data_IF_767386346532
#
_entry.id   IF_767386346532
#
_cell.length_a   1.000
_cell.length_b   1.000
_cell.length_c   1.000
_cell.angle_alpha   90.00
_cell.angle_beta   90.00
_cell.angle_gamma   90.00
#
_symmetry.space_group_name_H-M   'P 1'
#
loop_
_entity.id
_entity.type
_entity.pdbx_description
1 polymer ?
#
# COMPACT_ATOMS: atom_id res chain seq x y z
N UNK A 1 -11.60 10.29 -24.58
CA UNK A 1 -13.20 10.94 -24.55
C UNK A 1 -12.94 11.93 -23.27
N UNK A 2 -13.83 13.02 -23.48
CA UNK A 2 -13.64 14.42 -22.71
C UNK A 2 -14.50 13.58 -21.93
N UNK A 3 -14.45 13.91 -20.38
CA UNK A 3 -15.61 13.59 -19.14
C UNK A 3 -15.92 14.97 -18.73
N UNK A 4 -15.44 15.88 -18.66
CA UNK A 4 -15.38 17.46 -18.44
C UNK A 4 -17.13 17.90 -18.16
N UNK A 5 -18.04 17.15 -19.22
CA UNK A 5 -19.15 17.32 -19.64
C UNK A 5 -20.23 16.28 -18.23
N UNK A 6 -19.78 15.84 -17.39
CA UNK A 6 -19.86 14.87 -15.91
C UNK A 6 -19.88 15.80 -14.57
N UNK A 7 -19.26 17.00 -14.87
CA UNK A 7 -18.93 17.75 -13.52
C UNK A 7 -20.30 18.53 -13.95
N UNK A 8 -21.48 18.76 -14.33
CA UNK A 8 -22.66 19.07 -14.33
C UNK A 8 -23.67 18.76 -13.72
N UNK A 9 -23.58 17.38 -13.27
CA UNK A 9 -24.32 16.32 -12.54
C UNK A 9 -24.09 16.18 -11.34
N UNK A 10 -24.89 16.05 -10.34
CA UNK A 10 -24.65 15.62 -9.16
C UNK A 10 -25.02 14.11 -9.28
N UNK A 11 -24.55 13.19 -9.51
CA UNK A 11 -24.39 11.66 -9.48
C UNK A 11 -23.87 11.38 -8.04
N UNK A 12 -25.20 10.42 -7.93
CA UNK A 12 -25.62 9.77 -6.10
C UNK A 12 -25.33 8.63 -6.08
N UNK A 13 -24.61 7.80 -5.79
CA UNK A 13 -24.93 6.17 -5.48
C UNK A 13 -25.26 5.74 -4.05
N UNK A 14 -26.25 6.23 -3.80
CA UNK A 14 -27.01 6.06 -2.71
C UNK A 14 -27.34 4.88 -2.42
N UNK A 15 -26.74 4.16 -1.14
CA UNK A 15 -26.81 2.80 -0.81
C UNK A 15 -26.13 1.77 -1.46
N UNK A 16 -26.72 0.67 -1.45
CA UNK A 16 -25.92 -0.68 -1.80
C UNK A 16 -25.71 -0.76 -3.39
N UNK A 17 -24.99 -1.26 -3.93
CA UNK A 17 -24.54 -1.31 -5.39
C UNK A 17 -24.80 -2.15 -5.82
N UNK A 18 -25.90 -3.33 -5.81
CA UNK A 18 -26.65 -3.95 -6.36
C UNK A 18 -28.36 -4.14 -6.17
N UNK A 19 -28.30 -2.75 -5.63
CA UNK A 19 -29.38 -2.86 -5.83
C UNK A 19 -30.15 -1.70 -6.19
N UNK A 20 -31.21 -1.48 -6.89
CA UNK A 20 -31.73 -0.50 -7.48
C UNK A 20 -32.12 0.25 -6.51
N UNK A 21 -32.05 1.83 -7.14
CA UNK A 21 -32.04 3.38 -6.42
C UNK A 21 -33.43 4.12 -6.65
N UNK A 22 -33.75 4.32 -5.78
CA UNK A 22 -34.63 5.38 -5.73
C UNK A 22 -34.42 7.06 -6.43
N UNK A 23 -32.98 7.19 -6.50
CA UNK A 23 -32.08 8.29 -6.73
C UNK A 23 -32.38 7.84 -8.51
N UNK A 24 -32.90 8.81 -9.99
CA UNK A 24 -32.65 7.93 -11.04
C UNK A 24 -31.25 8.79 -11.91
N UNK A 25 -30.35 9.34 -11.22
CA UNK A 25 -29.39 9.86 -11.75
C UNK A 25 -27.66 9.51 -10.83
N UNK A 26 -26.83 8.11 -11.05
CA UNK A 26 -26.14 7.64 -9.81
C UNK A 26 -25.49 6.70 -10.98
N UNK A 27 -24.16 6.07 -10.85
CA UNK A 27 -23.30 5.25 -11.69
C UNK A 27 -23.43 3.96 -10.80
N UNK A 28 -24.47 3.43 -10.32
CA UNK A 28 -23.89 1.95 -9.71
C UNK A 28 -23.33 1.08 -10.85
N UNK A 29 -24.21 0.82 -12.17
CA UNK A 29 -23.65 0.26 -12.85
C UNK A 29 -22.26 0.19 -13.28
N UNK A 30 -21.45 1.20 -13.51
CA UNK A 30 -19.75 1.35 -13.71
C UNK A 30 -19.14 1.42 -12.26
N UNK A 31 -20.11 1.25 -10.92
CA UNK A 31 -19.39 0.55 -10.05
C UNK A 31 -19.35 -0.56 -9.74
N UNK A 32 -20.86 -1.12 -10.06
CA UNK A 32 -20.67 -2.78 -9.72
C UNK A 32 -19.47 -3.11 -11.02
N UNK A 33 -19.27 -2.88 -12.40
CA UNK A 33 -17.99 -2.87 -13.34
C UNK A 33 -16.93 -2.69 -12.48
N UNK A 34 -16.60 -2.22 -11.97
CA UNK A 34 -15.11 -1.67 -11.15
C UNK A 34 -15.18 -2.84 -10.20
N UNK A 35 -16.29 -2.70 -9.52
CA UNK A 35 -15.88 -4.36 -8.59
C UNK A 35 -15.78 -5.86 -9.00
N UNK A 36 -16.71 -5.80 -9.88
CA UNK A 36 -16.25 -7.68 -11.06
C UNK A 36 -14.86 -7.55 -11.47
N UNK A 37 -14.21 -6.01 -11.80
CA UNK A 37 -12.86 -6.06 -12.46
C UNK A 37 -11.82 -6.42 -11.05
N UNK A 38 -11.83 -6.09 -10.14
CA UNK A 38 -11.41 -6.18 -8.74
C UNK A 38 -11.40 -7.59 -8.43
N UNK A 39 -12.93 -8.16 -8.53
CA UNK A 39 -13.17 -9.44 -8.07
C UNK A 39 -12.46 -10.51 -8.72
N UNK A 40 -12.36 -10.41 -10.19
CA UNK A 40 -11.89 -10.88 -11.11
C UNK A 40 -10.34 -10.74 -10.92
N UNK A 41 -9.51 -9.53 -10.91
CA UNK A 41 -7.99 -9.35 -10.28
C UNK A 41 -7.87 -10.48 -9.09
N UNK A 42 -8.44 -10.65 -7.97
CA UNK A 42 -8.33 -10.78 -6.58
C UNK A 42 -8.95 -11.99 -6.70
N UNK A 43 -9.15 -12.89 -7.70
CA UNK A 43 -9.82 -14.51 -8.20
C UNK A 43 -11.13 -15.20 -7.08
N UNK A 44 -11.77 -14.02 -6.77
CA UNK A 44 -12.91 -13.98 -6.27
C UNK A 44 -13.97 -14.09 -7.14
N UNK A 45 -14.84 -15.59 -7.50
CA UNK A 45 -15.49 -16.11 -8.26
C UNK A 45 -16.80 -14.92 -8.35
N UNK A 46 -17.35 -14.46 -9.15
CA UNK A 46 -18.45 -13.87 -9.47
C UNK A 46 -20.20 -13.94 -8.44
N UNK A 47 -20.56 -12.67 -8.69
CA UNK A 47 -21.55 -13.22 -6.98
C UNK A 47 -21.00 -14.02 -6.10
N UNK A 48 -19.75 -14.04 -5.39
CA UNK A 48 -19.57 -14.92 -4.40
C UNK A 48 -18.49 -13.25 -3.37
N UNK A 49 -18.78 -12.40 -3.95
CA UNK A 49 -18.71 -11.02 -3.58
C UNK A 49 -19.54 -10.08 -2.99
N UNK A 50 -19.18 -9.17 -1.98
CA UNK A 50 -19.70 -7.54 -2.19
C UNK A 50 -19.25 -6.48 -1.60
N UNK A 51 -19.08 -5.19 -2.03
CA UNK A 51 -18.09 -4.24 -1.80
C UNK A 51 -18.98 -3.43 -2.07
N UNK A 52 -18.07 -2.07 -2.35
CA UNK A 52 -18.83 -0.87 -2.88
C UNK A 52 -17.48 -0.04 -3.09
N UNK A 53 -17.23 1.07 -4.21
CA UNK A 53 -16.10 2.09 -4.18
C UNK A 53 -16.50 3.38 -3.29
N UNK A 54 -14.90 3.07 -2.47
CA UNK A 54 -15.02 4.03 -1.51
C UNK A 54 -14.35 5.38 -1.62
N UNK A 55 -13.89 6.12 -0.77
CA UNK A 55 -13.34 7.68 -0.61
C UNK A 55 -11.81 6.96 -0.66
N UNK A 56 -11.81 5.88 -0.16
CA UNK A 56 -10.28 5.80 -0.56
C UNK A 56 -9.60 4.41 1.29
N UNK A 57 -8.69 4.05 1.00
CA UNK A 57 -7.71 2.96 1.78
C UNK A 57 -8.09 3.11 3.19
N UNK A 58 -8.03 4.61 3.77
CA UNK A 58 -8.43 4.82 5.04
C UNK A 58 -9.96 4.35 5.35
N UNK A 59 -11.11 4.65 4.26
CA UNK A 59 -12.15 3.78 4.93
C UNK A 59 -12.13 2.52 4.08
N UNK A 60 -11.72 1.79 3.35
CA UNK A 60 -12.15 0.28 3.70
C UNK A 60 -10.83 -0.78 4.41
N UNK A 61 -10.00 0.16 4.92
CA UNK A 61 -9.72 -0.78 6.21
C UNK A 61 -10.59 -0.20 6.95
N UNK A 62 -11.59 0.78 7.39
CA UNK A 62 -12.31 1.03 8.40
C UNK A 62 -13.77 -0.19 8.33
N UNK A 63 -14.09 -0.49 6.94
CA UNK A 63 -15.13 -1.12 6.80
C UNK A 63 -14.85 -2.28 6.86
N UNK A 64 -13.26 -2.87 6.42
CA UNK A 64 -12.33 -4.10 6.44
C UNK A 64 -12.83 -4.93 7.87
N UNK A 65 -11.95 -3.38 8.39
CA UNK A 65 -11.99 -4.39 10.40
C UNK A 65 -12.89 -4.22 10.75
N UNK A 66 -14.25 -3.45 10.61
CA UNK A 66 -15.34 -3.56 11.02
C UNK A 66 -16.19 -4.60 10.64
N UNK A 67 -16.30 -4.79 9.35
CA UNK A 67 -16.51 -6.43 9.06
C UNK A 67 -15.69 -7.67 10.25
N UNK A 68 -14.45 -7.74 9.77
CA UNK A 68 -13.77 -8.52 10.80
C UNK A 68 -14.22 -8.56 12.31
N UNK A 69 -14.32 -7.18 12.57
CA UNK A 69 -15.39 -7.33 14.42
C UNK A 69 -15.99 -7.11 14.66
N UNK A 70 -17.42 -7.61 13.40
CA UNK A 70 -18.80 -8.02 13.51
C UNK A 70 -18.70 -9.15 13.59
N UNK A 71 -17.54 -10.12 12.76
CA UNK A 71 -17.57 -11.48 12.66
C UNK A 71 -17.03 -12.01 14.04
N UNK A 72 -16.33 -11.05 14.32
CA UNK A 72 -15.61 -11.85 16.18
C UNK A 72 -15.05 -10.71 17.08
N UNK A 73 -16.16 -10.34 17.52
CA UNK A 73 -16.43 -9.36 18.62
C UNK A 73 -15.36 -9.22 19.44
N UNK A 74 -15.38 -10.74 19.72
CA UNK A 74 -13.80 -10.69 21.62
C UNK A 74 -12.66 -10.82 20.53
N UNK A 75 -12.50 -10.60 19.15
CA UNK A 75 -11.27 -10.64 18.59
C UNK A 75 -10.55 -9.25 18.89
N UNK A 76 -8.99 -9.89 18.95
CA UNK A 76 -8.26 -8.83 19.23
C UNK A 76 -7.87 -8.55 17.63
N UNK A 77 -7.10 -7.61 17.14
CA UNK A 77 -6.41 -6.74 16.63
C UNK A 77 -5.15 -7.35 16.12
N UNK A 78 -4.38 -7.79 15.45
CA UNK A 78 -3.02 -7.86 14.90
C UNK A 78 -2.47 -7.10 14.07
N UNK A 79 -1.26 -6.10 13.92
CA UNK A 79 -1.06 -4.93 12.93
C UNK A 79 0.06 -4.77 13.26
N UNK A 80 1.13 -4.76 11.84
CA UNK A 80 2.34 -4.39 11.99
C UNK A 80 2.78 -3.09 12.43
N UNK A 81 3.75 -2.70 12.64
CA UNK A 81 4.58 -1.14 13.29
C UNK A 81 4.48 -0.62 11.64
N UNK A 82 4.80 -0.97 10.67
CA UNK A 82 4.59 0.04 9.55
C UNK A 82 3.23 0.03 9.21
N UNK A 83 1.88 -0.57 9.28
CA UNK A 83 0.72 -0.62 8.91
C UNK A 83 0.36 1.05 9.33
N UNK A 84 -0.61 1.41 7.94
CA UNK A 84 -1.01 2.82 7.25
C UNK A 84 -2.04 2.98 8.90
N UNK A 85 -1.58 4.55 9.21
CA UNK A 85 -2.38 5.26 10.31
C UNK A 85 -3.97 4.90 10.83
N UNK A 86 -4.89 4.52 9.14
CA UNK A 86 -5.95 4.16 9.41
C UNK A 86 -6.50 2.91 9.98
N UNK A 87 -5.38 1.88 10.05
CA UNK A 87 -5.60 0.80 11.06
C UNK A 87 -5.83 0.84 12.52
N UNK A 88 -4.59 1.64 13.15
CA UNK A 88 -4.81 2.24 14.67
C UNK A 88 -5.69 3.54 14.74
N UNK A 89 -6.23 4.39 13.93
CA UNK A 89 -7.18 4.87 14.24
C UNK A 89 -8.50 4.32 13.98
N UNK A 90 -8.85 2.67 13.26
CA UNK A 90 -10.62 2.16 13.58
C UNK A 90 -9.77 1.38 14.58
N UNK A 91 -9.07 0.91 15.43
CA UNK A 91 -8.82 0.13 16.31
C UNK A 91 -9.39 1.26 17.66
N UNK A 92 -9.06 2.36 17.57
CA UNK A 92 -9.39 3.03 18.05
C UNK A 92 -11.11 3.74 18.45
N UNK A 93 -11.36 3.86 17.11
CA UNK A 93 -12.62 4.28 16.50
C UNK A 93 -13.65 2.70 17.44
N UNK A 94 -13.23 1.88 16.59
CA UNK A 94 -14.22 0.24 17.24
C UNK A 94 -14.00 0.03 18.59
N UNK A 95 -13.11 0.43 19.51
CA UNK A 95 -12.56 0.07 20.84
C UNK A 95 -11.91 -1.13 20.76
N UNK A 96 -11.51 -1.67 20.07
CA UNK A 96 -10.87 -3.08 19.36
C UNK A 96 -9.33 -3.49 20.53
N UNK A 97 -9.24 -4.61 21.15
CA UNK A 97 -7.97 -4.46 21.92
C UNK A 97 -6.61 -4.57 20.73
N UNK A 98 -5.86 -3.85 20.52
CA UNK A 98 -5.30 -3.93 19.53
C UNK A 98 -3.02 -4.23 19.78
N UNK A 99 -2.72 -5.19 19.40
CA UNK A 99 -1.72 -5.77 19.14
C UNK A 99 -0.82 -5.40 18.41
N UNK A 100 0.34 -4.15 18.75
CA UNK A 100 1.69 -3.56 17.51
C UNK A 100 2.45 -5.16 17.12
N UNK A 101 2.15 -5.39 16.03
CA UNK A 101 3.16 -6.57 16.21
C UNK A 101 4.83 -5.94 15.61
N UNK A 102 6.39 -6.35 15.82
CA UNK A 102 7.58 -5.80 15.12
C UNK A 102 7.72 -5.80 13.57
N UNK A 103 8.47 -5.41 13.30
CA UNK A 103 8.84 -5.21 11.66
C UNK A 103 10.08 -6.01 11.35
N UNK A 104 10.60 -6.65 10.22
CA UNK A 104 11.68 -6.71 9.74
C UNK A 104 12.07 -5.70 9.42
N UNK A 105 13.94 -5.46 9.05
CA UNK A 105 14.47 -4.27 7.73
C UNK A 105 13.16 -3.56 6.87
N UNK A 106 13.16 -4.81 5.98
CA UNK A 106 12.54 -4.49 4.97
C UNK A 106 11.32 -4.04 5.12
N UNK A 107 10.93 -3.68 6.00
CA UNK A 107 9.04 -3.03 6.66
C UNK A 107 7.96 -4.57 6.57
N UNK A 108 7.95 -5.61 6.54
CA UNK A 108 7.10 -7.30 6.59
C UNK A 108 7.10 -6.98 8.16
N UNK A 109 5.76 -7.35 8.71
CA UNK A 109 5.40 -7.84 9.99
C UNK A 109 6.18 -8.87 10.12
N UNK A 110 6.54 -8.92 11.08
CA UNK A 110 7.97 -10.50 12.31
C UNK A 110 6.85 -11.64 12.65
N UNK A 111 6.59 -12.14 11.65
CA UNK A 111 5.74 -13.62 11.98
C UNK A 111 6.32 -14.50 13.63
N UNK A 112 7.60 -13.99 14.10
CA UNK A 112 8.10 -14.79 15.22
C UNK A 112 7.52 -13.71 16.61
N UNK A 113 7.64 -12.25 16.00
CA UNK A 113 6.38 -11.80 17.34
C UNK A 113 5.04 -11.57 17.32
N UNK A 114 4.92 -11.74 15.83
CA UNK A 114 3.16 -12.30 15.99
C UNK A 114 2.78 -13.55 16.42
N UNK A 115 3.86 -14.88 16.14
CA UNK A 115 3.85 -15.85 17.01
C UNK A 115 3.14 -16.09 18.56
N UNK A 116 4.58 -14.62 19.21
CA UNK A 116 4.58 -14.58 20.33
C UNK A 116 3.35 -14.34 21.26
N UNK A 117 2.76 -12.77 20.49
CA UNK A 117 1.65 -12.09 20.94
C UNK A 117 0.13 -13.46 20.73
N UNK A 118 0.03 -14.30 19.22
CA UNK A 118 -1.08 -14.93 19.53
C UNK A 118 -0.91 -16.51 20.46
N UNK A 119 0.18 -16.69 21.07
CA UNK A 119 0.27 -17.83 22.03
C UNK A 119 -0.18 -17.13 23.31
N UNK A 120 0.40 -15.73 23.64
CA UNK A 120 -0.21 -15.06 24.79
C UNK A 120 -1.60 -14.69 25.20
N UNK A 121 -2.37 -15.18 23.93
CA UNK A 121 -3.55 -14.55 24.07
C UNK A 121 -4.58 -15.75 22.88
N UNK A 122 -3.99 -17.17 23.15
CA UNK A 122 -4.95 -18.11 22.06
C UNK A 122 -6.14 -18.28 22.49
N UNK A 123 -6.65 -17.86 23.24
CA UNK A 123 -8.24 -18.22 23.79
C UNK A 123 -9.29 -17.28 23.22
N UNK A 124 -8.57 -16.01 22.83
CA UNK A 124 -9.58 -15.18 21.57
C UNK A 124 -9.43 -15.34 20.39
N UNK A 125 -10.05 -14.55 19.54
CA UNK A 125 -10.10 -14.90 18.21
C UNK A 125 -8.75 -13.51 17.83
N UNK A 126 -8.53 -13.79 16.23
CA UNK A 126 -7.72 -12.82 16.02
C UNK A 126 -8.18 -11.97 14.42
N UNK A 127 -8.02 -10.85 14.42
CA UNK A 127 -8.24 -10.56 13.52
C UNK A 127 -6.81 -9.73 12.58
N UNK A 128 -7.06 -10.06 11.67
CA UNK A 128 -5.26 -9.95 11.31
C UNK A 128 -5.18 -8.54 10.21
N UNK A 129 -4.25 -7.46 10.10
CA UNK A 129 -3.80 -6.60 9.39
C UNK A 129 -2.62 -7.16 8.89
N UNK A 130 -2.72 -7.51 7.25
CA UNK A 130 -1.87 -7.83 6.31
C UNK A 130 -1.55 -6.60 5.53
N UNK A 131 -0.38 -5.90 5.27
CA UNK A 131 -0.16 -5.12 4.55
C UNK A 131 0.50 -5.43 2.94
N UNK A 132 -0.08 -5.00 1.89
CA UNK A 132 0.70 -5.24 0.66
C UNK A 132 0.61 -3.62 0.07
N UNK A 133 1.92 -3.44 0.15
CA UNK A 133 2.43 -2.22 0.36
C UNK A 133 2.65 -1.01 1.29
N UNK A 134 3.70 -1.53 2.55
CA UNK A 134 3.61 -0.28 3.49
C UNK A 134 3.93 1.22 3.01
N UNK A 135 3.27 1.97 3.46
CA UNK A 135 3.56 3.23 3.33
C UNK A 135 4.46 3.64 3.03
N UNK A 136 5.06 3.60 3.96
CA UNK A 136 7.18 4.63 3.74
C UNK A 136 8.01 3.44 3.28
N UNK A 137 7.90 2.06 2.89
CA UNK A 137 9.13 1.11 2.33
C UNK A 137 8.57 0.36 1.17
N UNK A 138 7.23 0.36 0.91
CA UNK A 138 6.76 -0.57 0.02
C UNK A 138 6.73 -1.92 -0.30
N UNK A 139 6.77 -2.58 1.62
CA UNK A 139 7.06 -3.48 1.61
C UNK A 139 5.92 -4.37 2.11
N UNK A 140 6.09 -6.18 1.38
CA UNK A 140 4.34 -6.66 1.34
C UNK A 140 4.70 -7.94 2.26
N UNK A 141 3.99 -7.90 2.96
CA UNK A 141 3.67 -8.93 4.62
C UNK A 141 3.29 -10.21 3.87
N UNK A 142 4.13 -11.31 4.33
CA UNK A 142 4.28 -12.60 3.38
C UNK A 142 2.37 -13.10 4.18
N UNK A 143 1.19 -13.14 3.25
CA UNK A 143 0.20 -13.43 3.62
C UNK A 143 0.65 -15.45 3.79
N UNK A 144 1.16 -16.11 3.63
CA UNK A 144 1.51 -17.42 3.36
C UNK A 144 1.94 -18.10 5.38
N UNK A 145 3.02 -17.30 5.49
CA UNK A 145 3.79 -17.24 6.56
C UNK A 145 2.87 -16.51 7.77
N UNK A 146 2.10 -15.74 7.28
CA UNK A 146 0.94 -15.49 8.01
C UNK A 146 -0.31 -16.07 9.12
N UNK A 147 -0.60 -16.60 7.72
CA UNK A 147 -1.85 -17.86 7.66
C UNK A 147 -0.63 -19.67 8.47
N UNK A 148 0.45 -19.80 7.84
CA UNK A 148 0.79 -21.21 8.69
C UNK A 148 1.24 -20.34 10.22
N UNK A 149 1.34 -19.47 10.53
CA UNK A 149 1.22 -18.82 12.04
C UNK A 149 0.61 -18.92 12.74
N UNK A 150 -0.67 -18.54 12.47
CA UNK A 150 -1.96 -18.53 13.00
C UNK A 150 -2.46 -20.41 13.55
N UNK A 151 -2.28 -21.04 11.97
CA UNK A 151 -2.34 -22.44 12.02
C UNK A 151 -1.55 -22.88 13.56
N UNK A 152 -0.15 -23.03 13.10
CA UNK A 152 1.06 -23.52 14.07
C UNK A 152 0.71 -22.57 15.66
N UNK A 153 -0.48 -21.89 15.60
CA UNK A 153 -0.80 -21.26 17.28
C UNK A 153 -2.19 -21.79 17.53
N UNK A 154 -2.76 -22.61 16.85
CA UNK A 154 -3.85 -23.48 16.95
C UNK A 154 -4.83 -22.52 16.82
N UNK A 155 -5.33 -21.75 15.74
CA UNK A 155 -6.25 -21.05 15.35
C UNK A 155 -6.81 -21.46 13.96
N UNK A 156 -8.00 -22.06 14.03
CA UNK A 156 -8.55 -22.60 13.02
C UNK A 156 -9.24 -21.51 12.43
N UNK A 157 -10.10 -21.37 11.25
CA UNK A 157 -9.93 -20.54 9.98
C UNK A 157 -11.38 -19.92 10.81
N UNK A 158 -12.22 -20.42 11.39
CA UNK A 158 -13.56 -19.73 12.06
C UNK A 158 -12.77 -18.96 13.63
N UNK A 159 -11.33 -18.73 14.09
CA UNK A 159 -11.09 -18.24 14.78
C UNK A 159 -10.03 -17.19 14.14
N UNK A 160 -9.99 -16.87 12.83
CA UNK A 160 -9.52 -15.40 12.59
C UNK A 160 -9.93 -14.80 11.29
N UNK A 161 -9.79 -13.60 10.83
CA UNK A 161 -10.02 -13.18 10.00
C UNK A 161 -8.90 -12.34 9.44
N UNK A 162 -8.39 -12.32 8.04
CA UNK A 162 -7.71 -11.60 7.49
C UNK A 162 -8.35 -10.44 6.93
N UNK A 163 -7.82 -9.15 6.85
CA UNK A 163 -7.54 -7.73 6.18
C UNK A 163 -6.71 -7.72 5.36
N UNK A 164 -6.85 -7.36 4.28
CA UNK A 164 -5.47 -7.36 3.24
C UNK A 164 -5.64 -5.33 3.03
N UNK A 165 -4.55 -4.87 3.79
CA UNK A 165 -4.44 -3.40 3.11
C UNK A 165 -3.41 -3.44 2.05
N UNK A 166 -4.11 -3.02 0.77
CA UNK A 166 -3.55 -2.88 -1.00
C UNK A 166 -3.76 -1.67 -1.06
N UNK A 167 -3.53 -0.63 -0.20
CA UNK A 167 -3.58 0.68 -0.88
C UNK A 167 -3.02 0.73 -1.86
N UNK A 168 -1.31 0.48 -1.40
CA UNK A 168 -0.49 0.72 -2.27
C UNK A 168 -0.11 -0.10 -3.75
N UNK A 169 -1.02 -1.16 -3.91
CA UNK A 169 -0.46 -2.50 -4.25
C UNK A 169 -1.66 -3.27 -4.86
N UNK A 170 -2.80 -2.52 -5.24
CA UNK A 170 -4.20 -3.40 -5.73
C UNK A 170 -3.79 -4.08 -6.64
N UNK A 171 -2.52 -3.56 -7.24
CA UNK A 171 -2.66 -4.41 -9.09
C UNK A 171 -1.00 -5.32 -8.71
N UNK A 172 -1.19 -6.09 -7.35
CA UNK A 172 0.46 -7.34 -6.94
C UNK A 172 0.10 -8.29 -8.09
N UNK A 173 -1.70 -8.96 -8.24
CA UNK A 173 -1.78 -10.20 -8.67
C UNK A 173 -0.95 -9.76 -10.01
N UNK A 174 -0.70 -8.62 -10.83
CA UNK A 174 -0.02 -8.55 -12.36
C UNK A 174 1.15 -9.10 -12.13
N UNK A 175 1.92 -9.09 -11.13
CA UNK A 175 3.13 -9.35 -11.03
C UNK A 175 3.77 -11.05 -11.72
N UNK A 176 2.54 -11.61 -11.74
CA UNK A 176 2.79 -12.93 -12.11
C UNK A 176 3.64 -14.32 -11.37
N UNK A 177 4.27 -13.87 -10.22
CA UNK A 177 4.78 -14.59 -9.28
C UNK A 177 3.83 -15.16 -8.50
N UNK A 178 4.95 -16.51 -7.67
CA UNK A 178 3.28 -17.17 -7.21
C UNK A 178 4.41 -17.04 -5.57
N UNK A 179 3.71 -17.11 -4.35
CA UNK A 179 2.62 -17.18 -4.45
C UNK A 179 1.52 -16.00 -4.81
N UNK A 180 0.90 -16.49 -5.34
CA UNK A 180 -0.35 -15.27 -5.35
C UNK A 180 -1.31 -15.23 -4.64
N UNK A 181 -1.15 -14.00 -3.83
CA UNK A 181 -1.92 -13.08 -2.38
C UNK A 181 -3.62 -12.94 -3.27
N UNK A 182 -4.79 -13.85 -3.16
CA UNK A 182 -6.21 -13.86 -3.38
C UNK A 182 -6.66 -14.57 -3.00
N UNK A 183 -8.16 -14.28 -3.10
CA UNK A 183 -9.08 -15.12 -2.23
C UNK A 183 -9.32 -16.48 -2.51
N UNK A 184 -8.04 -17.03 -2.68
CA UNK A 184 -8.26 -18.93 -2.52
C UNK A 184 -7.63 -18.85 -1.01
N UNK A 185 -6.94 -18.34 -0.58
CA UNK A 185 -6.66 -18.27 0.87
C UNK A 185 -7.75 -17.30 1.63
N UNK A 186 -7.53 -17.87 3.15
CA UNK A 186 -8.68 -17.48 3.81
C UNK A 186 -8.25 -15.82 3.89
N UNK A 187 -8.85 -15.03 3.34
CA UNK A 187 -8.85 -13.77 3.32
C UNK A 187 -10.15 -13.04 3.51
N UNK A 188 -10.63 -12.48 4.16
CA UNK A 188 -12.18 -12.18 5.07
C UNK A 188 -12.50 -10.63 4.06
N UNK A 189 -11.19 -9.50 3.87
CA UNK A 189 -11.57 -8.16 2.91
C UNK A 189 -10.08 -7.82 2.56
N UNK A 190 -10.11 -7.31 1.09
CA UNK A 190 -9.03 -6.37 1.24
C UNK A 190 -9.73 -4.73 0.85
N UNK A 191 -8.63 -4.11 0.92
CA UNK A 191 -8.67 -2.56 0.53
C UNK A 191 -7.89 -2.14 -0.61
N UNK A 192 -8.42 -1.50 -1.46
CA UNK A 192 -7.91 -0.92 -2.78
C UNK A 192 -8.37 0.40 -2.67
N UNK A 193 -6.73 0.92 -3.37
CA UNK A 193 -6.62 2.51 -3.63
C UNK A 193 -6.50 2.83 -4.77
N UNK A 194 -7.52 2.88 -5.64
CA UNK A 194 -7.62 3.54 -6.99
C UNK A 194 -7.45 5.25 -6.38
N UNK A 195 -7.41 5.82 -5.48
CA UNK A 195 -7.48 7.27 -5.55
C UNK A 195 -5.79 7.67 -4.84
N UNK A 196 -5.30 6.61 -4.90
CA UNK A 196 -3.83 7.12 -5.06
C UNK A 196 -3.75 7.53 -6.35
N UNK A 197 -4.63 7.56 -7.00
CA UNK A 197 -4.60 8.72 -8.32
C UNK A 197 -5.88 9.00 -8.53
N UNK A 198 -6.61 9.86 -7.44
CA UNK A 198 -7.45 10.59 -7.57
C UNK A 198 -9.28 10.26 -5.94
N UNK A 199 -9.60 11.02 -5.18
CA UNK A 199 -10.43 11.01 -4.04
C UNK A 199 -11.48 10.51 -4.19
N UNK A 200 -12.30 10.46 -2.79
CA UNK A 200 -13.69 10.85 -1.88
C UNK A 200 -15.04 9.73 -2.34
N UNK A 201 -16.00 9.31 -1.16
CA UNK A 201 -16.03 9.54 0.18
C UNK A 201 -17.40 8.56 1.05
N UNK A 202 -16.71 8.58 2.19
CA UNK A 202 -17.45 7.45 2.91
C UNK A 202 -18.79 6.98 3.33
N UNK A 203 -19.50 7.91 2.47
CA UNK A 203 -20.95 8.45 3.30
C UNK A 203 -22.09 7.35 2.65
N UNK A 204 -23.31 8.13 3.11
CA UNK A 204 -24.37 7.22 3.17
C UNK A 204 -24.79 7.75 1.81
N UNK A 205 -24.61 8.79 1.23
CA UNK A 205 -24.27 9.54 -0.45
C UNK A 205 -23.12 9.04 -0.53
N UNK A 206 -22.61 8.59 -1.98
CA UNK A 206 -21.64 7.96 -2.64
C UNK A 206 -21.12 8.66 -3.57
N UNK A 207 -20.14 8.72 -3.89
CA UNK A 207 -19.26 9.71 -5.06
C UNK A 207 -19.35 8.95 -6.26
N UNK A 208 -20.65 9.70 -6.86
CA UNK A 208 -20.88 8.94 -8.50
C UNK A 208 -20.09 9.62 -9.62
N UNK A 209 -18.91 10.07 -9.49
CA UNK A 209 -18.21 10.55 -10.44
C UNK A 209 -17.09 9.79 -10.26
N UNK A 210 -16.08 9.22 -9.33
CA UNK A 210 -15.36 8.48 -9.03
C UNK A 210 -15.26 7.32 -9.70
N UNK A 211 -16.12 6.27 -10.04
CA UNK A 211 -16.63 4.95 -10.57
C UNK A 211 -16.72 5.07 -12.05
N UNK A 212 -16.74 6.58 -12.86
CA UNK A 212 -16.73 6.50 -13.96
C UNK A 212 -15.31 6.89 -14.22
N UNK A 213 -14.62 7.83 -13.90
CA UNK A 213 -12.83 8.02 -13.39
C UNK A 213 -12.50 6.59 -13.32
N UNK A 214 -12.46 5.98 -12.54
CA UNK A 214 -12.01 4.32 -12.35
C UNK A 214 -11.90 3.58 -13.37
N UNK A 215 -13.17 3.32 -13.98
CA UNK A 215 -13.78 2.59 -14.91
C UNK A 215 -13.61 2.89 -16.32
N UNK A 216 -13.53 4.54 -16.08
CA UNK A 216 -12.78 5.01 -17.59
C UNK A 216 -11.38 4.43 -17.79
N UNK A 217 -10.36 4.56 -16.68
CA UNK A 217 -9.14 4.72 -16.77
C UNK A 217 -8.76 3.23 -16.85
N UNK A 218 -9.33 2.17 -16.28
CA UNK A 218 -9.46 1.07 -16.27
C UNK A 218 -9.40 0.72 -18.02
N UNK A 219 -10.93 0.90 -18.38
CA UNK A 219 -11.43 0.34 -20.15
C UNK A 219 -10.35 0.89 -21.02
N UNK A 220 -9.21 2.04 -20.83
CA UNK A 220 -8.79 2.80 -21.53
C UNK A 220 -7.32 2.30 -21.45
N UNK A 221 -6.92 1.04 -20.67
CA UNK A 221 -5.66 0.57 -20.69
C UNK A 221 -5.79 -1.06 -20.80
N UNK A 222 -6.74 -1.35 -20.40
CA UNK A 222 -7.13 -2.68 -20.16
C UNK A 222 -5.93 -3.22 -19.61
N UNK A 223 -6.17 -4.90 -19.15
CA UNK A 223 -5.43 -5.72 -18.68
C UNK A 223 -3.77 -5.83 -19.19
N UNK A 224 -3.61 -5.75 -20.14
CA UNK A 224 -2.23 -5.49 -20.98
C UNK A 224 -1.42 -4.17 -20.38
N UNK A 225 -2.38 -2.88 -20.87
CA UNK A 225 -1.57 -1.60 -20.85
C UNK A 225 -1.74 -1.48 -18.99
N UNK A 226 -1.84 -1.47 -17.91
CA UNK A 226 -1.77 -2.12 -17.04
C UNK A 226 -0.74 -2.59 -16.71
N UNK A 227 -1.08 -3.79 -17.38
CA UNK A 227 0.70 -4.79 -17.13
C UNK A 227 2.15 -4.21 -17.05
N UNK A 228 1.71 -3.50 -18.16
CA UNK A 228 3.25 -2.83 -19.22
C UNK A 228 3.27 -1.53 -18.22
N UNK A 229 2.37 -1.00 -17.48
CA UNK A 229 2.65 0.08 -16.63
C UNK A 229 3.55 -0.07 -14.89
N UNK A 230 2.86 -1.33 -14.41
CA UNK A 230 3.33 -1.76 -13.51
C UNK A 230 4.80 -2.27 -13.60
N UNK A 231 5.22 -3.05 -15.08
CA UNK A 231 6.86 -2.98 -15.57
C UNK A 231 7.70 -2.12 -15.87
N UNK A 232 6.86 -1.10 -16.56
CA UNK A 232 7.71 0.09 -16.64
C UNK A 232 7.58 1.00 -15.36
N UNK A 233 6.86 0.85 -14.23
CA UNK A 233 7.12 1.90 -13.09
C UNK A 233 8.46 0.67 -12.53
N UNK A 234 8.13 -0.50 -11.91
CA UNK A 234 9.49 -1.37 -11.52
C UNK A 234 10.89 -0.94 -12.13
N UNK A 235 10.92 -1.56 -13.62
CA UNK A 235 12.21 -1.16 -14.36
C UNK A 235 12.86 0.32 -13.87
N UNK A 236 12.26 1.50 -13.71
CA UNK A 236 12.45 2.85 -13.25
C UNK A 236 12.85 3.11 -12.19
N UNK A 237 12.08 2.13 -11.15
CA UNK A 237 12.57 2.08 -9.24
C UNK A 237 13.65 1.50 -9.44
N UNK A 238 13.99 0.33 -10.12
CA UNK A 238 15.30 -0.21 -10.43
C UNK A 238 16.47 0.67 -10.83
N UNK A 239 15.95 1.29 -11.77
CA UNK A 239 17.01 2.06 -12.35
C UNK A 239 17.46 3.47 -11.53
N UNK A 240 16.15 4.23 -10.95
CA UNK A 240 16.57 5.06 -9.31
C UNK A 240 17.50 4.46 -8.61
N UNK A 241 17.23 3.19 -7.76
CA UNK A 241 18.04 2.77 -6.67
C UNK A 241 19.29 2.85 -7.34
N UNK A 242 19.97 1.92 -8.71
CA UNK A 242 21.48 1.32 -9.08
C UNK A 242 22.20 3.03 -9.30
N UNK A 243 20.88 4.17 -10.01
CA UNK A 243 21.90 5.26 -9.99
C UNK A 243 22.18 6.02 -8.93
N UNK A 244 21.72 5.98 -7.56
CA UNK A 244 21.53 6.18 -6.65
C UNK A 244 23.25 5.62 -5.34
N UNK A 245 22.87 4.48 -5.56
CA UNK A 245 23.98 3.59 -4.69
C UNK A 245 25.38 3.21 -5.45
N UNK A 246 24.90 3.70 -7.11
CA UNK A 246 26.66 4.05 -8.20
C UNK A 246 26.89 5.23 -8.10
N UNK A 247 26.36 6.05 -6.96
CA UNK A 247 26.70 7.72 -6.09
C UNK A 247 27.08 7.15 -4.84
N UNK A 248 27.91 6.42 -3.98
CA UNK A 248 27.62 6.31 -2.81
C UNK A 248 26.46 7.11 -1.95
N UNK A 249 25.03 6.84 -2.47
CA UNK A 249 24.14 7.15 -1.56
C UNK A 249 23.49 5.72 -1.38
N UNK A 250 22.96 6.09 0.36
CA UNK A 250 22.00 4.94 1.03
C UNK A 250 21.33 5.01 0.27
N UNK A 251 21.07 3.77 -0.24
CA UNK A 251 19.48 3.60 -0.91
C UNK A 251 18.90 2.05 -0.66
N UNK A 252 17.87 1.92 -0.69
CA UNK A 252 16.75 1.05 -0.72
C UNK A 252 15.95 0.46 -1.31
N UNK A 253 15.63 -0.48 -1.94
CA UNK A 253 14.04 -0.77 -2.65
C UNK A 253 14.01 -2.68 -2.91
N UNK A 254 12.93 -2.49 -1.98
CA UNK A 254 12.70 -3.74 -1.44
C UNK A 254 12.35 -4.51 -3.11
N UNK A 255 11.78 -5.75 -3.13
CA UNK A 255 11.74 -6.94 -4.16
C UNK A 255 10.13 -6.34 -4.55
N UNK A 256 9.37 -6.34 -5.72
CA UNK A 256 8.48 -6.05 -6.29
C UNK A 256 8.24 -4.13 -6.17
N UNK A 257 8.92 -3.54 -5.36
CA UNK A 257 8.59 -1.92 -4.71
C UNK A 257 8.64 -1.33 -5.82
N UNK A 258 7.70 0.03 -5.97
CA UNK A 258 7.98 1.34 -6.71
C UNK A 258 8.78 1.91 -5.84
N UNK A 259 9.12 2.34 -4.48
CA UNK A 259 9.01 3.45 -3.53
C UNK A 259 10.60 2.60 -3.28
N UNK A 260 11.49 3.94 -4.00
CA UNK A 260 12.78 3.69 -4.08
C UNK A 260 13.50 5.00 -2.73
N UNK A 261 13.37 4.60 -1.43
CA UNK A 261 14.25 5.19 -0.45
C UNK A 261 15.53 4.97 -0.58
N UNK A 262 15.84 6.32 -0.27
CA UNK A 262 17.30 6.84 -0.13
C UNK A 262 17.66 8.18 1.13
N UNK A 263 18.72 8.30 1.13
CA UNK A 263 18.77 9.63 2.44
C UNK A 263 18.22 10.95 2.03
N UNK A 264 17.93 11.79 3.58
CA UNK A 264 17.44 12.36 3.20
C UNK A 264 18.11 13.46 3.02
N UNK A 265 17.51 14.68 2.05
CA UNK A 265 18.31 15.79 1.37
C UNK A 265 18.37 17.01 2.48
N UNK A 266 19.14 17.89 2.73
CA UNK A 266 19.44 18.60 3.60
C UNK A 266 18.85 20.07 3.59
N UNK A 267 18.69 20.25 2.30
CA UNK A 267 17.80 21.48 1.47
C UNK A 267 16.19 21.05 1.60
N UNK A 268 15.45 22.06 2.31
CA UNK A 268 14.02 21.67 2.76
C UNK A 268 13.79 22.75 1.05
N UNK A 269 14.23 23.42 0.30
CA UNK A 269 13.13 24.09 -1.22
C UNK A 269 13.67 22.69 -2.36
N UNK A 270 14.80 21.89 -1.74
CA UNK A 270 15.23 20.57 -2.82
C UNK A 270 13.70 19.66 -1.95
N UNK A 271 13.70 19.46 -0.99
CA UNK A 271 12.80 18.47 -0.41
C UNK A 271 11.08 18.86 -1.15
N UNK A 272 10.95 20.02 -1.09
CA UNK A 272 10.05 20.84 -1.22
C UNK A 272 9.14 21.02 -2.78
N UNK A 273 10.74 21.19 -3.35
CA UNK A 273 10.59 21.22 -5.24
C UNK A 273 9.78 19.50 -5.01
N UNK A 274 10.81 18.85 -4.94
CA UNK A 274 10.37 17.57 -5.35
C UNK A 274 9.20 16.93 -4.81
N UNK A 275 8.74 17.63 -3.69
CA UNK A 275 7.50 16.60 -2.90
C UNK A 275 7.81 15.42 -2.59
N UNK A 276 9.26 15.63 -1.64
CA UNK A 276 9.87 14.62 -1.32
C UNK A 276 9.08 13.97 0.52
N UNK A 277 8.47 12.89 0.75
CA UNK A 277 7.99 11.99 2.12
C UNK A 277 9.26 11.79 2.55
N UNK A 278 9.28 12.50 4.08
CA UNK A 278 10.86 12.16 4.54
C UNK A 278 10.20 11.34 6.02
N UNK A 279 10.77 10.14 6.45
CA UNK A 279 10.92 10.33 8.10
C UNK A 279 12.38 9.99 8.66
N UNK A 280 12.27 10.69 9.77
CA UNK A 280 13.30 10.53 10.30
C UNK A 280 15.44 10.93 9.02
N UNK A 281 15.77 9.85 9.02
CA UNK A 281 16.99 10.61 8.41
C UNK A 281 16.67 9.85 6.33
N UNK A 282 15.34 9.17 6.58
CA UNK A 282 15.16 8.53 5.25
C UNK A 282 14.66 9.81 3.98
N UNK A 283 14.17 9.93 3.25
CA UNK A 283 13.73 10.08 2.22
C UNK A 283 12.68 9.01 1.02
N UNK A 284 11.46 9.42 0.26
CA UNK A 284 11.78 8.22 -0.57
C UNK A 284 10.98 9.07 -1.97
N UNK A 285 10.97 8.16 -3.20
CA UNK A 285 10.48 9.17 -4.52
C UNK A 285 9.28 7.39 -4.66
N UNK A 286 7.76 7.64 -4.75
CA UNK A 286 7.14 6.18 -5.36
C UNK A 286 7.19 6.86 -7.50
N UNK A 287 7.72 5.95 -7.79
CA UNK A 287 7.92 5.80 -9.37
C UNK A 287 6.41 5.38 -9.86
N UNK A 288 5.45 6.17 -10.24
CA UNK A 288 4.40 5.68 -10.59
C UNK A 288 4.39 5.90 -12.38
N UNK A 289 3.43 5.92 -13.52
CA UNK A 289 3.22 5.33 -14.56
C UNK A 289 3.95 6.35 -15.19
N UNK A 290 3.69 8.31 -14.76
CA UNK A 290 3.64 9.36 -15.53
C UNK A 290 5.19 9.68 -14.92
N UNK A 291 6.08 9.21 -13.97
CA UNK A 291 7.31 9.56 -14.06
C UNK A 291 8.39 8.57 -15.02
N UNK A 292 8.71 9.66 -15.89
CA UNK A 292 9.23 9.12 -16.69
C UNK A 292 11.31 8.80 -16.76
N UNK A 293 12.03 8.71 -17.51
CA UNK A 293 13.34 8.50 -17.51
C UNK A 293 14.13 9.85 -16.64
N UNK A 294 13.78 10.61 -17.56
CA UNK A 294 14.29 12.43 -17.70
C UNK A 294 14.41 12.91 -16.41
N UNK A 295 12.69 12.75 -15.94
CA UNK A 295 12.57 13.25 -14.51
C UNK A 295 13.36 12.81 -13.60
N UNK A 296 13.37 11.29 -13.56
CA UNK A 296 14.41 10.84 -12.52
C UNK A 296 16.13 11.06 -12.49
N UNK A 297 16.95 11.39 -13.98
CA UNK A 297 18.10 12.18 -14.19
C UNK A 297 18.10 13.65 -13.62
N UNK A 298 16.96 14.23 -13.64
CA UNK A 298 16.69 15.87 -13.60
C UNK A 298 16.75 15.88 -12.18
N UNK A 299 16.21 14.53 -11.04
CA UNK A 299 16.07 14.52 -10.10
C UNK A 299 17.58 14.02 -9.22
N UNK A 300 17.98 13.18 -9.92
CA UNK A 300 19.32 12.88 -8.98
C UNK A 300 20.75 13.56 -9.54
N UNK A 301 20.62 14.44 -10.87
CA UNK A 301 21.71 15.43 -11.24
C UNK A 301 21.80 16.39 -10.06
N UNK A 302 20.53 16.57 -9.97
CA UNK A 302 20.17 18.05 -8.52
C UNK A 302 20.50 17.45 -7.43
N UNK A 303 20.01 16.41 -7.03
CA UNK A 303 20.29 15.39 -5.64
C UNK A 303 22.08 15.38 -5.77
N UNK A 304 22.81 15.22 -6.46
CA UNK A 304 24.33 14.87 -6.44
C UNK A 304 24.50 16.02 -6.57
N UNK A 305 24.10 17.07 -7.24
CA UNK A 305 24.70 18.59 -7.74
C UNK A 305 24.93 19.16 -6.14
N UNK A 306 23.12 18.96 -5.41
CA UNK A 306 23.51 19.76 -4.24
C UNK A 306 23.90 18.93 -2.77
N UNK A 307 24.31 17.47 -3.03
CA UNK A 307 24.93 16.50 -1.71
C UNK A 307 26.40 17.06 -2.05
N UNK A 308 27.10 16.89 -3.38
CA UNK A 308 28.53 18.15 -3.67
C UNK A 308 28.98 19.07 -2.75
N UNK A 309 27.68 19.83 -2.00
CA UNK A 309 27.85 21.09 -1.51
C UNK A 309 27.80 20.57 0.18
N UNK A 310 26.97 20.21 0.52
CA UNK A 310 26.60 19.89 1.45
C UNK A 310 27.78 19.05 2.44
N UNK A 311 28.42 17.75 1.54
CA UNK A 311 29.54 17.02 2.79
C UNK A 311 30.37 17.56 2.04
N UNK A 312 31.09 18.83 1.24
CA UNK A 312 32.19 19.06 0.77
C UNK A 312 33.86 19.14 1.24
N UNK A 313 33.13 19.46 2.62
CA UNK A 313 34.33 19.74 3.86
C UNK A 313 34.39 19.04 4.67
N UNK A 314 33.81 17.89 5.25
CA UNK A 314 33.64 16.55 5.96
C UNK A 314 32.98 17.18 7.37
N UNK A 315 32.65 18.63 7.80
CA UNK A 315 31.90 19.28 8.56
C UNK A 315 30.49 18.17 8.72
N UNK A 316 30.33 17.99 8.09
CA UNK A 316 28.79 16.99 7.72
C UNK A 316 29.03 16.13 7.10
N UNK A 317 28.89 14.78 7.58
CA UNK A 317 28.64 13.57 7.16
C UNK A 317 27.42 13.00 6.56
N UNK A 318 27.32 12.01 5.50
CA UNK A 318 26.36 11.33 5.29
C UNK A 318 25.82 10.75 6.59
N UNK A 319 24.18 10.73 6.77
CA UNK A 319 23.81 9.88 7.62
C UNK A 319 23.95 8.62 7.48
N UNK A 320 23.87 7.84 8.60
CA UNK A 320 23.99 6.15 8.56
C UNK A 320 22.34 6.18 8.44
N UNK A 321 22.18 4.91 7.58
CA UNK A 321 20.55 4.32 7.87
C UNK A 321 20.76 2.80 8.45
N UNK A 322 21.73 2.20 8.41
CA UNK A 322 21.95 1.32 8.38
C UNK A 322 21.16 0.21 9.32
N UNK A 323 19.87 0.86 10.51
CA UNK A 323 19.32 0.23 11.07
C UNK A 323 17.75 0.41 11.00
N UNK A 324 17.84 1.35 9.85
CA UNK A 324 16.08 1.90 9.47
C UNK A 324 16.46 1.26 7.71
N UNK A 325 17.16 0.51 7.26
CA UNK A 325 17.03 0.28 5.88
C UNK A 325 18.16 -0.88 5.83
N UNK A 326 18.64 -1.57 6.78
CA UNK A 326 19.57 -2.16 7.06
C UNK A 326 21.06 -1.88 5.96
N UNK A 327 22.49 -2.88 6.44
CA UNK A 327 23.81 -2.21 6.34
C UNK A 327 24.13 -2.78 4.93
N UNK A 328 23.35 -3.48 4.31
CA UNK A 328 23.28 -3.88 3.00
C UNK A 328 23.07 -3.13 2.22
N UNK A 329 22.05 -1.95 2.78
CA UNK A 329 21.58 -0.87 1.70
C UNK A 329 22.45 0.52 1.80
N UNK A 330 23.62 0.60 2.61
CA UNK A 330 23.47 2.25 3.93
C UNK A 330 24.93 1.93 3.26
N UNK A 331 25.29 3.41 2.40
CA UNK A 331 26.84 4.05 2.22
C UNK A 331 27.42 4.76 2.71
N UNK A 332 27.30 4.92 3.75
CA UNK A 332 28.13 5.99 5.04
C UNK A 332 29.62 5.28 4.83
N UNK A 333 30.60 6.35 5.79
CA UNK A 333 31.67 5.81 5.94
C UNK A 333 31.97 4.80 7.18
N UNK A 334 31.20 4.51 7.88
CA UNK A 334 31.37 3.28 8.35
C UNK A 334 31.12 1.96 7.85
N UNK A 335 29.59 1.74 7.13
CA UNK A 335 29.71 0.38 6.47
C UNK A 335 29.82 0.37 4.93
N UNK A 336 29.75 1.69 3.96
CA UNK A 336 29.80 1.78 2.76
C UNK A 336 31.78 1.35 2.35
N UNK A 337 32.48 0.49 2.97
CA UNK A 337 33.74 -0.40 2.72
C UNK A 337 33.36 -1.74 2.41
N UNK A 338 32.54 -2.25 1.90
CA UNK A 338 32.09 -3.66 2.16
C UNK A 338 31.73 -4.27 0.97
N UNK A 339 32.53 -3.93 -0.44
CA UNK A 339 32.02 -5.10 -1.65
C UNK A 339 33.14 -4.19 -2.32
#
# INVERSE_FOLDING_TARGET
MDLSPLLRFHINNVGDPFKESALGLHSKEFEVEVLDWFAQLWEIKKDEYWGYVTNGGTEGNLQGLLLGRELLPDGILYTSRESHYSIFKAARMYRMECKIIATLTTGEIDCNDLRAKLILNKDKPAIINVTIGTTFKGAIDNLDLVIKTLEECGLSEDRFYIHCDAAYWAYYPFLGQDPKLTFKQPVGSVSVSAHKLLDATITGSRNGHAPIFIWYGLSMKGYKGIQEDVNKCLIRARYLRDRLRNAGISTMLNEFSIIVIFERPLDHEFIRHWQLSCVGNMAHIVVMPHVTVEMLDDFFDGLVRKRSVWYRHGNVQPPCLADEIGISNCSCLDHGKGL
#
